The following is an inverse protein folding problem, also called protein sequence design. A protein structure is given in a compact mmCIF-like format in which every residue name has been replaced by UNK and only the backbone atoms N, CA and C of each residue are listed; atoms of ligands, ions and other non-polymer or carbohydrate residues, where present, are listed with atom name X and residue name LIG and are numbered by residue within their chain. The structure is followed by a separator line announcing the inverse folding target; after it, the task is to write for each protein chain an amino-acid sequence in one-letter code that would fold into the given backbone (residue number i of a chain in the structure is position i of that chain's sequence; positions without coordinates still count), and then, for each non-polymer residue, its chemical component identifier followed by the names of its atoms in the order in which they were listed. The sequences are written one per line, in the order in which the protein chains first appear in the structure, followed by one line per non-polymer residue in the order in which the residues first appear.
data_IF_858239831182
#
_entry.id   IF_858239831182
#
_cell.length_a   1.000
_cell.length_b   1.000
_cell.length_c   1.000
_cell.angle_alpha   90.00
_cell.angle_beta   90.00
_cell.angle_gamma   90.00
#
_symmetry.space_group_name_H-M   'P 1'
#
loop_
_entity.id
_entity.type
_entity.pdbx_description
1 polymer ?
#
# COMPACT_ATOMS: atom_id res chain seq x y z
N UNK A 1 -8.72 -9.09 -18.76
CA UNK A 1 -9.27 -8.35 -19.51
C UNK A 1 -8.98 -6.57 -18.77
N UNK A 2 -7.44 -6.64 -18.82
CA UNK A 2 -7.05 -5.51 -18.74
C UNK A 2 -5.41 -5.12 -19.39
N UNK A 3 -5.21 -6.10 -19.61
CA UNK A 3 -3.91 -5.91 -20.36
C UNK A 3 -3.80 -5.29 -22.01
N UNK A 4 -5.16 -5.03 -22.55
CA UNK A 4 -5.51 -3.93 -23.62
C UNK A 4 -5.15 -2.58 -23.06
N UNK A 5 -5.16 -1.98 -21.93
CA UNK A 5 -4.80 -0.92 -21.77
C UNK A 5 -2.94 -0.41 -21.31
N UNK A 6 -2.67 -1.90 -21.60
CA UNK A 6 -1.02 -1.11 -21.56
C UNK A 6 -0.57 -0.86 -22.65
N UNK A 7 0.25 -0.08 -23.05
CA UNK A 7 1.25 0.37 -24.35
C UNK A 7 2.04 -0.73 -24.46
N UNK A 8 1.72 -0.91 -26.04
CA UNK A 8 2.22 -2.20 -26.94
C UNK A 8 3.81 -1.92 -26.56
N UNK A 9 4.09 -0.55 -26.72
CA UNK A 9 5.80 -0.56 -26.68
C UNK A 9 6.62 -0.99 -25.38
N UNK A 10 6.07 -1.58 -24.44
CA UNK A 10 6.39 -1.75 -23.10
C UNK A 10 7.03 -3.08 -22.68
N UNK A 11 6.71 -3.94 -23.98
CA UNK A 11 7.43 -5.47 -24.08
C UNK A 11 7.62 -6.26 -22.63
N UNK A 12 6.14 -5.97 -22.22
CA UNK A 12 6.08 -6.78 -20.95
C UNK A 12 6.26 -8.17 -21.40
N UNK A 13 7.09 -8.84 -20.35
CA UNK A 13 7.29 -10.44 -20.65
C UNK A 13 5.83 -11.21 -20.18
N UNK A 14 5.40 -12.19 -20.43
CA UNK A 14 4.28 -12.89 -20.23
C UNK A 14 4.00 -12.92 -18.57
N UNK A 15 5.70 -13.50 -17.88
CA UNK A 15 5.47 -13.54 -16.30
C UNK A 15 5.09 -12.23 -15.78
N UNK A 16 5.40 -11.02 -16.19
CA UNK A 16 4.93 -9.82 -15.79
C UNK A 16 3.39 -9.44 -15.91
N UNK A 17 2.90 -9.87 -17.07
CA UNK A 17 1.29 -9.36 -17.19
C UNK A 17 0.40 -9.55 -16.55
N UNK A 18 0.26 -10.59 -15.29
CA UNK A 18 -0.01 -10.83 -14.44
C UNK A 18 0.22 -9.63 -13.51
N UNK A 19 1.34 -9.39 -12.90
CA UNK A 19 1.40 -8.42 -11.81
C UNK A 19 1.29 -6.88 -12.32
N UNK A 20 1.32 -6.62 -13.75
CA UNK A 20 0.70 -5.56 -14.20
C UNK A 20 -1.10 -5.32 -14.80
N UNK A 21 -1.66 -6.31 -15.14
CA UNK A 21 -2.56 -6.42 -14.60
C UNK A 21 -3.20 -6.05 -13.38
N UNK A 22 -2.59 -6.88 -11.88
CA UNK A 22 -3.29 -6.46 -10.87
C UNK A 22 -2.60 -5.04 -10.50
N UNK A 23 -2.27 -4.35 -10.84
CA UNK A 23 -1.47 -3.32 -10.39
C UNK A 23 -2.59 -1.96 -11.19
N UNK A 24 -2.70 -2.10 -12.31
CA UNK A 24 -4.18 -1.69 -13.19
C UNK A 24 -4.93 -1.96 -12.22
N UNK A 25 -5.97 -2.83 -12.08
CA UNK A 25 -6.88 -3.23 -11.28
C UNK A 25 -6.65 -2.50 -9.77
N UNK A 26 -5.54 -2.75 -9.34
CA UNK A 26 -5.58 -1.19 -8.00
C UNK A 26 -5.72 -0.02 -7.99
N UNK A 27 -5.00 0.35 -9.07
CA UNK A 27 -4.73 1.86 -9.66
C UNK A 27 -6.46 2.28 -10.00
N UNK A 28 -7.54 1.45 -10.63
CA UNK A 28 -8.80 1.91 -10.84
C UNK A 28 -9.50 1.62 -9.71
N UNK A 29 -9.34 0.87 -8.63
CA UNK A 29 -9.91 0.88 -7.44
C UNK A 29 -9.30 2.11 -6.63
N UNK A 30 -7.89 3.40 -6.76
CA UNK A 30 -7.93 4.01 -5.80
C UNK A 30 -8.48 5.53 -6.57
N UNK A 31 -8.86 5.16 -7.83
CA UNK A 31 -9.43 6.28 -8.72
C UNK A 31 -10.41 6.54 -8.57
N UNK A 32 -11.35 5.56 -8.09
CA UNK A 32 -13.05 5.80 -7.89
C UNK A 32 -13.52 7.11 -6.89
N UNK A 33 -14.55 7.25 -7.37
CA UNK A 33 -15.89 7.94 -6.53
C UNK A 33 -17.11 7.42 -6.23
N UNK A 34 -17.58 7.60 -5.18
CA UNK A 34 -16.64 8.81 -4.25
C UNK A 34 -15.49 8.34 -3.63
N UNK A 35 -14.74 9.06 -2.58
CA UNK A 35 -13.52 8.88 -2.30
C UNK A 35 -13.54 7.83 -1.32
N UNK A 36 -14.75 7.80 -0.61
CA UNK A 36 -14.67 6.46 0.10
C UNK A 36 -14.77 5.30 -0.35
N UNK A 37 -15.05 5.09 -1.40
CA UNK A 37 -14.95 3.72 -2.19
C UNK A 37 -13.67 3.63 -2.44
N UNK A 38 -12.68 4.22 -2.21
CA UNK A 38 -10.93 4.05 -2.40
C UNK A 38 -10.31 2.74 -1.33
N UNK A 39 -9.33 2.34 -1.74
CA UNK A 39 -8.94 1.42 -0.68
C UNK A 39 -7.87 2.22 0.10
N UNK A 40 -8.06 1.93 1.60
CA UNK A 40 -6.72 2.38 2.69
C UNK A 40 -5.25 2.08 1.95
N UNK A 41 -4.12 2.72 2.89
CA UNK A 41 -3.31 2.28 1.82
C UNK A 41 -2.72 1.02 2.57
N UNK A 42 -3.24 0.67 3.47
CA UNK A 42 -2.64 -0.61 4.52
C UNK A 42 -3.49 -1.91 2.82
N UNK A 43 -4.55 -1.36 3.02
CA UNK A 43 -5.16 -2.30 1.93
C UNK A 43 -4.44 -2.35 0.36
N UNK A 44 -3.94 -1.06 0.18
CA UNK A 44 -3.10 -1.29 -1.11
C UNK A 44 -1.96 -1.68 -0.65
N UNK A 45 -1.11 -2.14 0.03
CA UNK A 45 0.25 -2.60 0.18
C UNK A 45 -0.22 -3.77 0.48
N UNK A 46 -1.29 -4.10 1.33
CA UNK A 46 -1.49 -6.33 1.03
C UNK A 46 -1.76 -7.03 -0.34
N UNK A 47 -2.47 -5.53 -0.87
CA UNK A 47 -2.34 -6.11 -2.21
C UNK A 47 -1.31 -6.07 -3.62
N UNK A 48 -0.68 -4.72 -3.04
CA UNK A 48 0.59 -5.56 -3.91
C UNK A 48 1.73 -6.28 -3.28
N UNK A 49 1.38 -6.34 -2.34
CA UNK A 49 2.18 -7.78 -1.26
C UNK A 49 2.13 -9.18 -1.65
N UNK A 50 0.78 -9.12 -2.09
CA UNK A 50 0.00 -10.54 -2.28
C UNK A 50 -0.07 -11.32 -3.97
N UNK A 51 0.66 -10.61 -4.42
CA UNK A 51 1.43 -11.06 -6.02
C UNK A 51 3.05 -10.69 -6.20
N UNK A 52 3.71 -10.29 -5.21
CA UNK A 52 4.83 -10.55 -5.17
C UNK A 52 5.99 -11.34 -4.43
N UNK A 53 5.13 -13.29 -4.12
CA UNK A 53 5.45 -14.19 -4.41
C UNK A 53 6.65 -14.67 -5.45
N UNK A 54 8.27 -14.06 -5.26
CA UNK A 54 9.32 -14.48 -5.83
C UNK A 54 9.97 -13.76 -5.15
N UNK A 55 10.40 -13.78 -3.93
CA UNK A 55 11.48 -13.19 -3.18
C UNK A 55 11.44 -12.77 -1.60
N UNK A 56 12.56 -12.93 -0.65
CA UNK A 56 12.47 -13.01 0.41
C UNK A 56 12.06 -11.48 1.38
N UNK A 57 11.31 -11.10 1.55
CA UNK A 57 10.79 -9.62 1.89
C UNK A 57 11.42 -8.91 3.01
N UNK A 58 11.41 -7.26 2.17
CA UNK A 58 11.40 -6.51 3.58
C UNK A 58 10.36 -5.99 3.10
N UNK A 59 9.27 -5.41 2.92
CA UNK A 59 8.44 -4.36 3.23
C UNK A 59 9.19 -3.80 4.89
N UNK A 60 9.66 -2.71 5.02
CA UNK A 60 10.16 -1.93 6.03
C UNK A 60 8.97 -1.64 7.09
N UNK A 61 8.28 -2.33 7.86
CA UNK A 61 7.27 -1.90 8.64
C UNK A 61 7.02 -0.80 9.44
N UNK A 62 6.25 0.27 8.73
CA UNK A 62 6.45 1.71 9.34
C UNK A 62 5.95 1.22 11.20
N UNK A 63 6.74 1.00 11.94
CA UNK A 63 6.94 1.34 13.36
C UNK A 63 5.69 1.99 13.41
N UNK A 64 4.38 1.48 14.12
CA UNK A 64 3.45 2.01 14.51
C UNK A 64 3.79 2.75 16.06
N UNK A 65 3.81 4.06 15.88
CA UNK A 65 4.65 4.65 17.10
C UNK A 65 3.30 4.79 17.98
N UNK A 66 3.02 3.61 19.23
CA UNK A 66 2.91 3.79 20.48
C UNK A 66 1.65 5.35 20.87
N UNK A 67 0.49 5.07 20.43
CA UNK A 67 -0.51 5.81 21.62
C UNK A 67 -0.44 5.82 23.11
N UNK A 68 1.08 5.95 23.77
CA UNK A 68 0.56 6.28 24.72
C UNK A 68 1.76 6.39 26.05
N UNK A 69 2.26 7.60 25.86
CA UNK A 69 2.33 8.11 27.65
C UNK A 69 3.52 9.98 27.55
N UNK A 70 2.21 10.73 27.64
CA UNK A 70 2.09 11.36 27.65
C UNK A 70 2.08 11.58 29.53
N UNK A 71 2.51 11.62 30.49
CA UNK A 71 2.57 11.91 31.87
C UNK A 71 2.56 13.28 32.25
N UNK A 72 1.41 13.06 33.08
CA UNK A 72 0.98 14.21 33.89
C UNK A 72 2.10 14.99 34.58
N UNK A 73 2.42 15.92 34.56
CA UNK A 73 3.47 16.43 34.93
C UNK A 73 3.12 17.64 36.49
N UNK A 74 2.40 16.64 37.05
CA UNK A 74 2.52 17.41 38.68
C UNK A 74 3.71 17.23 39.77
N UNK A 75 4.46 18.61 39.76
CA UNK A 75 5.44 18.20 40.45
C UNK A 75 5.72 19.82 40.91
N UNK A 76 5.53 20.08 42.05
CA UNK A 76 6.02 21.46 43.17
C UNK A 76 6.94 21.82 43.08
N UNK A 77 6.97 23.17 43.27
CA UNK A 77 8.38 24.54 43.19
C UNK A 77 8.28 24.46 44.71
N UNK A 78 8.57 24.09 45.48
CA UNK A 78 9.57 25.73 46.12
C UNK A 78 11.38 25.82 46.32
N UNK A 79 11.54 26.68 47.01
CA UNK A 79 11.57 27.32 48.42
C UNK A 79 10.78 27.95 49.16
#
# INVERSE_FOLDING_TARGET
MHIELMDKALCIEEYHQEKVKKTIEIALLCTQSPPSSRPTMSEVVLMLSSGLSDGPGELINPTSIDSRRVIHMSGANGP
#
